data_IF_028752106933
#
_entry.id   IF_028752106933
#
_cell.length_a   1.000
_cell.length_b   1.000
_cell.length_c   1.000
_cell.angle_alpha   90.00
_cell.angle_beta   90.00
_cell.angle_gamma   90.00
#
_symmetry.space_group_name_H-M   'P 1'
#
loop_
_entity.id
_entity.type
_entity.pdbx_description
1 polymer ?
#
# COMPACT_ATOMS: atom_id res chain seq x y z
N UNK A 1 2.30 -1.28 -17.15
CA UNK A 1 1.88 -2.18 -16.08
C UNK A 1 2.61 -1.76 -14.75
N UNK A 2 2.02 -1.65 -13.97
CA UNK A 2 2.53 -1.53 -12.71
C UNK A 2 3.12 -2.17 -11.96
N UNK A 3 3.86 -1.75 -11.17
CA UNK A 3 4.95 -3.35 -10.68
C UNK A 3 4.97 -2.70 -9.41
N UNK A 4 4.86 -3.78 -8.30
CA UNK A 4 5.05 -3.78 -7.09
C UNK A 4 6.59 -4.19 -6.12
N UNK A 5 7.45 -3.08 -6.03
CA UNK A 5 8.82 -3.68 -5.69
C UNK A 5 8.70 -3.70 -4.60
N UNK A 6 9.87 -4.11 -3.71
CA UNK A 6 9.98 -4.52 -2.42
C UNK A 6 11.55 -4.41 -2.24
N UNK A 7 12.30 -2.73 -1.86
CA UNK A 7 13.05 -2.75 -1.91
C UNK A 7 13.58 -2.80 -0.27
N UNK A 8 14.28 -3.83 0.40
CA UNK A 8 14.85 -3.84 1.68
C UNK A 8 15.92 -2.63 2.37
N UNK A 9 15.92 -1.95 1.41
CA UNK A 9 16.63 -0.57 1.94
C UNK A 9 15.98 0.53 1.83
N UNK A 10 14.83 0.85 1.32
CA UNK A 10 13.55 1.35 1.07
C UNK A 10 12.28 0.78 2.06
N UNK A 11 11.54 2.11 2.54
CA UNK A 11 10.24 1.69 3.42
C UNK A 11 10.27 0.23 3.99
N UNK A 12 11.71 -0.18 4.87
CA UNK A 12 11.85 -1.31 5.35
C UNK A 12 11.34 -2.39 5.03
N UNK A 13 11.20 -2.74 3.42
CA UNK A 13 11.33 -3.60 2.86
C UNK A 13 9.37 -4.07 2.29
N UNK A 14 8.73 -2.81 2.69
CA UNK A 14 7.57 -2.75 2.60
C UNK A 14 7.21 -2.96 0.95
N UNK A 15 6.37 -3.08 0.29
CA UNK A 15 5.64 -3.53 -1.10
C UNK A 15 5.30 -1.93 -1.22
N UNK A 16 6.20 -1.54 -2.39
CA UNK A 16 6.01 -0.49 -2.69
C UNK A 16 5.40 -0.14 -4.16
N UNK A 17 4.81 0.98 -4.51
CA UNK A 17 4.25 1.20 -6.09
C UNK A 17 6.00 1.80 -6.97
N UNK A 18 6.71 0.99 -7.58
CA UNK A 18 7.59 1.23 -8.49
C UNK A 18 7.75 2.60 -8.69
N UNK A 19 9.02 3.03 -8.68
CA UNK A 19 9.17 4.75 -9.51
C UNK A 19 8.49 6.11 -8.33
N UNK A 20 7.39 5.39 -7.32
CA UNK A 20 6.84 6.69 -6.66
C UNK A 20 7.87 6.18 -5.71
N UNK A 21 7.53 4.95 -4.48
CA UNK A 21 8.00 4.78 -3.27
C UNK A 21 6.85 4.83 -2.30
N UNK A 22 5.56 5.21 -2.97
CA UNK A 22 4.71 5.17 -2.16
C UNK A 22 4.43 3.05 -1.59
N UNK A 23 4.13 3.10 -0.37
CA UNK A 23 3.73 1.57 -0.09
C UNK A 23 1.88 1.21 -0.17
N UNK A 24 2.09 0.12 -0.38
CA UNK A 24 1.06 -0.31 -0.64
C UNK A 24 -0.02 -0.18 0.67
N UNK A 25 0.58 -0.75 1.68
CA UNK A 25 -0.19 -0.25 2.77
C UNK A 25 -0.70 1.11 3.02
N UNK A 26 -0.17 2.09 2.61
CA UNK A 26 -1.00 3.73 2.70
C UNK A 26 -1.72 3.84 2.02
N UNK A 27 -2.05 3.17 0.93
CA UNK A 27 -3.08 3.02 -0.14
C UNK A 27 -4.52 2.47 0.43
N UNK A 28 -3.96 1.47 1.05
CA UNK A 28 -4.98 0.43 1.66
C UNK A 28 -5.54 1.08 2.88
N UNK A 29 -4.95 1.71 3.75
CA UNK A 29 -5.55 2.33 5.06
C UNK A 29 -6.15 3.59 4.52
N UNK A 30 -5.98 4.20 3.43
CA UNK A 30 -6.70 5.26 2.99
C UNK A 30 -8.11 4.15 2.56
N UNK A 31 -7.99 3.32 1.71
CA UNK A 31 -9.40 2.93 0.99
C UNK A 31 -10.36 2.20 2.47
N UNK A 32 -9.48 1.42 3.13
CA UNK A 32 -10.15 0.89 4.13
C UNK A 32 -10.41 1.66 5.53
N UNK A 33 -9.38 2.14 5.93
CA UNK A 33 -9.88 3.21 7.40
C UNK A 33 -10.64 4.39 7.15
N UNK A 34 -9.35 5.22 6.10
CA UNK A 34 -10.54 6.54 5.76
C UNK A 34 -11.24 6.43 4.45
N UNK A 35 -11.54 5.70 4.47
CA UNK A 35 -13.05 5.34 3.22
C UNK A 35 -13.06 5.82 2.36
N UNK A 36 -11.72 6.66 1.73
CA UNK A 36 -11.37 7.34 0.64
C UNK A 36 -11.58 6.34 -1.02
N UNK A 37 -12.30 6.88 -2.20
CA UNK A 37 -12.40 6.58 -3.21
C UNK A 37 -10.98 6.27 -3.88
N UNK A 38 -11.26 4.82 -4.57
CA UNK A 38 -9.62 4.92 -5.30
C UNK A 38 -9.54 6.28 -6.33
N UNK A 39 -10.17 7.28 -6.56
CA UNK A 39 -10.20 8.16 -7.35
C UNK A 39 -9.86 9.94 -6.54
N UNK A 40 -10.19 9.58 -5.07
CA UNK A 40 -9.82 10.76 -3.79
C UNK A 40 -8.51 10.19 -3.71
N UNK A 41 -7.70 9.53 -3.74
CA UNK A 41 -6.68 8.19 -3.54
C UNK A 41 -5.58 8.92 -4.48
N UNK A 42 -6.30 9.03 -5.70
CA UNK A 42 -5.46 9.90 -6.72
C UNK A 42 -5.04 11.17 -6.43
N UNK A 43 -6.24 11.97 -5.95
CA UNK A 43 -5.87 12.84 -6.03
C UNK A 43 -4.99 13.65 -4.28
N UNK A 44 -4.90 12.50 -3.28
CA UNK A 44 -3.93 12.46 -2.02
C UNK A 44 -2.82 11.87 -2.77
N UNK A 45 -2.24 11.22 -3.83
CA UNK A 45 -1.17 10.97 -4.18
C UNK A 45 -1.37 11.57 -5.91
N UNK A 46 -0.81 12.41 -6.43
CA UNK A 46 -1.17 13.05 -7.84
C UNK A 46 -0.02 12.69 -8.66
N UNK A 47 0.90 11.69 -8.43
CA UNK A 47 1.26 10.75 -8.87
C UNK A 47 1.80 9.60 -9.31
N UNK A 48 0.52 8.87 -8.89
CA UNK A 48 -0.18 7.70 -8.79
C UNK A 48 -1.57 8.08 -10.35
N UNK A 49 -1.45 6.74 -11.04
CA UNK A 49 -2.47 6.93 -11.61
C UNK A 49 -3.73 5.92 -11.01
N UNK A 50 -4.85 6.19 -11.47
CA UNK A 50 -6.17 5.27 -11.09
C UNK A 50 -5.63 3.55 -10.87
N UNK A 51 -5.16 3.51 -12.16
CA UNK A 51 -4.65 1.88 -12.44
C UNK A 51 -3.30 1.57 -11.03
N UNK A 52 -2.44 2.26 -10.62
CA UNK A 52 -1.20 2.03 -9.71
C UNK A 52 -2.33 1.84 -8.55
N UNK A 53 -3.18 2.68 -8.63
CA UNK A 53 -3.69 3.03 -6.98
C UNK A 53 -5.03 0.95 -7.09
N UNK A 54 -5.68 0.82 -8.09
CA UNK A 54 -6.16 -0.59 -8.26
C UNK A 54 -5.39 -1.78 -8.29
N UNK A 55 -3.63 -1.51 -9.01
CA UNK A 55 -2.65 -2.51 -8.53
C UNK A 55 -2.43 -2.25 -7.25
N UNK A 56 -2.01 -1.27 -6.73
CA UNK A 56 -1.73 -1.75 -5.19
C UNK A 56 -3.00 -2.56 -4.17
N UNK A 57 -3.99 -1.96 -4.48
CA UNK A 57 -5.55 -2.47 -3.92
C UNK A 57 -5.26 -4.45 -4.17
N UNK A 58 -5.23 -4.56 -5.31
CA UNK A 58 -5.06 -5.68 -5.53
C UNK A 58 -3.98 -6.97 -4.78
N UNK A 59 -2.93 -6.22 -4.99
CA UNK A 59 -1.97 -6.87 -4.24
C UNK A 59 -2.30 -6.59 -2.82
N UNK A 60 -2.54 -5.95 -2.00
CA UNK A 60 -2.91 -6.00 -0.72
C UNK A 60 -4.26 -7.13 -0.58
N UNK A 61 -5.08 -7.15 -1.43
CA UNK A 61 -5.84 -8.10 -0.71
C UNK A 61 -5.65 -9.47 -0.74
N UNK A 62 -4.88 -9.63 -1.96
CA UNK A 62 -4.34 -10.91 -2.21
C UNK A 62 -3.24 -11.31 -1.44
N UNK A 63 -2.14 -10.48 -0.73
CA UNK A 63 -1.06 -10.35 0.71
C UNK A 63 -2.01 -10.12 1.73
N UNK A 64 -3.15 -10.34 1.94
CA UNK A 64 -3.98 -9.27 3.05
C UNK A 64 -3.43 -10.18 4.67
N UNK A 65 -3.26 -11.06 4.77
CA UNK A 65 -2.50 -12.23 5.51
C UNK A 65 -1.16 -11.28 6.02
N UNK A 66 -0.34 -11.12 5.01
CA UNK A 66 1.20 -10.24 5.25
C UNK A 66 0.73 -8.98 6.19
N UNK A 67 -0.42 -8.00 5.70
CA UNK A 67 -1.00 -7.27 6.46
C UNK A 67 -1.73 -6.93 7.71
N UNK A 68 -2.68 -7.78 7.81
CA UNK A 68 -2.89 -8.24 9.05
C UNK A 68 -2.09 -8.99 10.29
N UNK A 69 -1.03 -9.95 10.13
CA UNK A 69 -0.41 -10.47 10.88
C UNK A 69 0.53 -9.85 11.66
N UNK A 70 0.72 -8.64 11.13
CA UNK A 70 1.41 -7.53 11.72
C UNK A 70 0.90 -6.91 12.54
N UNK A 71 -0.24 -7.36 12.91
CA UNK A 71 -0.75 -6.48 14.80
C UNK A 71 -0.66 -7.44 15.60
N UNK A 72 0.44 -8.26 15.87
CA UNK A 72 0.46 -9.15 16.95
C UNK A 72 2.25 -9.29 17.45
N UNK A 73 3.30 -8.44 17.28
CA UNK A 73 4.13 -8.38 17.93
C UNK A 73 4.94 -6.87 18.07
N UNK A 74 4.18 -6.37 19.05
CA UNK A 74 4.81 -5.21 19.84
C UNK A 74 3.94 -5.26 21.13
N UNK A 75 3.86 -6.28 22.14
CA UNK A 75 3.53 -6.07 23.67
C UNK A 75 4.64 -6.50 24.37
N UNK A 76 5.90 -5.22 24.25
CA UNK A 76 6.81 -5.31 25.38
C UNK A 76 6.18 -5.01 26.47
N UNK A 77 6.73 -6.24 27.39
CA UNK A 77 7.26 -6.05 29.12
C UNK A 77 6.86 -7.31 29.87
#
# INVERSE_FOLDING_TARGET
MTEIVRDPEHSNGAPTIEGTGVRVIDIAKAYEHSGYGPDEIVDLYPFLTLGDVHTALAFYYDHIDEFRSSSSASASA
#
